data_IF_091313235846
#
_entry.id   IF_091313235846
#
_cell.length_a   1.000
_cell.length_b   1.000
_cell.length_c   1.000
_cell.angle_alpha   90.00
_cell.angle_beta   90.00
_cell.angle_gamma   90.00
#
_symmetry.space_group_name_H-M   'P 1'
#
loop_
_entity.id
_entity.type
_entity.pdbx_description
1 polymer ?
#
# COMPACT_ATOMS: atom_id res chain seq x y z
N UNK A 1 -63.82 -24.35 35.56
CA UNK A 1 -63.85 -23.17 34.67
C UNK A 1 -62.21 -22.62 34.71
N UNK A 2 -62.12 -22.73 35.98
CA UNK A 2 -60.76 -21.65 36.64
C UNK A 2 -59.64 -22.22 36.74
N UNK A 3 -59.70 -23.56 36.19
CA UNK A 3 -57.53 -24.12 36.06
C UNK A 3 -57.68 -24.33 35.02
N UNK A 4 -58.34 -24.16 33.89
CA UNK A 4 -58.15 -24.21 32.43
C UNK A 4 -57.67 -23.30 31.77
N UNK A 5 -58.10 -22.34 32.67
CA UNK A 5 -57.68 -20.67 32.13
C UNK A 5 -56.21 -20.60 32.88
N UNK A 6 -55.98 -20.74 34.19
CA UNK A 6 -54.47 -20.74 34.30
C UNK A 6 -53.43 -21.53 34.07
N UNK A 7 -53.66 -22.36 33.95
CA UNK A 7 -53.15 -23.45 32.56
C UNK A 7 -52.28 -23.05 31.31
N UNK A 8 -53.43 -22.32 30.77
CA UNK A 8 -53.70 -21.69 29.76
C UNK A 8 -52.46 -20.20 29.76
N UNK A 9 -52.83 -19.67 30.38
CA UNK A 9 -52.00 -18.64 31.08
C UNK A 9 -50.77 -18.58 31.26
N UNK A 10 -50.11 -19.92 32.42
CA UNK A 10 -48.70 -20.49 32.00
C UNK A 10 -48.41 -20.89 31.38
N UNK A 11 -48.43 -21.58 30.47
CA UNK A 11 -48.39 -21.89 29.19
C UNK A 11 -47.77 -20.39 28.31
N UNK A 12 -48.99 -19.61 27.93
CA UNK A 12 -48.66 -18.42 27.57
C UNK A 12 -47.21 -17.65 28.03
N UNK A 13 -47.25 -17.38 29.27
CA UNK A 13 -46.23 -16.69 30.15
C UNK A 13 -44.82 -17.45 29.35
N UNK A 14 -45.09 -19.27 29.52
CA UNK A 14 -43.83 -19.57 29.11
C UNK A 14 -43.22 -19.41 28.07
N UNK A 15 -44.32 -19.45 26.60
CA UNK A 15 -44.23 -19.29 25.19
C UNK A 15 -43.36 -17.71 25.04
N UNK A 16 -44.08 -16.64 26.34
CA UNK A 16 -43.52 -15.38 25.92
C UNK A 16 -42.04 -15.59 26.73
N UNK A 17 -41.73 -15.98 27.66
CA UNK A 17 -40.43 -16.33 28.17
C UNK A 17 -39.34 -16.55 27.24
N UNK A 18 -39.66 -17.84 26.12
CA UNK A 18 -38.99 -18.59 25.36
C UNK A 18 -38.84 -17.81 23.81
N UNK A 19 -39.81 -16.64 23.59
CA UNK A 19 -39.94 -15.58 22.50
C UNK A 19 -39.49 -14.70 23.10
N UNK A 20 -39.06 -14.35 24.36
CA UNK A 20 -38.13 -13.09 24.40
C UNK A 20 -36.55 -13.57 24.57
N UNK A 21 -35.77 -14.83 25.37
CA UNK A 21 -35.02 -15.49 24.87
C UNK A 21 -34.43 -15.57 23.49
N UNK A 22 -35.38 -16.13 22.70
CA UNK A 22 -34.69 -16.63 20.83
C UNK A 22 -34.59 -15.10 20.54
N UNK A 23 -35.34 -13.99 20.52
CA UNK A 23 -34.89 -13.15 20.35
C UNK A 23 -33.48 -12.14 20.63
N UNK A 24 -33.54 -12.33 22.23
CA UNK A 24 -32.16 -11.38 22.87
C UNK A 24 -31.12 -12.41 22.02
N UNK A 25 -31.11 -13.54 21.79
CA UNK A 25 -30.28 -14.81 21.30
C UNK A 25 -29.77 -14.01 19.65
N UNK A 26 -30.86 -14.18 19.05
CA UNK A 26 -30.85 -13.69 17.79
C UNK A 26 -30.03 -11.66 18.19
N UNK A 27 -30.80 -10.98 18.82
CA UNK A 27 -30.10 -9.69 18.57
C UNK A 27 -28.51 -9.90 18.71
N UNK A 28 -27.96 -10.39 20.30
CA UNK A 28 -26.62 -10.59 20.38
C UNK A 28 -25.83 -11.39 19.13
N UNK A 29 -26.39 -12.40 18.93
CA UNK A 29 -25.42 -12.65 17.10
C UNK A 29 -25.51 -11.86 16.32
N UNK A 30 -26.63 -11.05 15.97
CA UNK A 30 -26.29 -9.99 15.07
C UNK A 30 -25.74 -8.32 15.12
N UNK A 31 -25.72 -8.32 16.56
CA UNK A 31 -24.54 -7.90 16.89
C UNK A 31 -23.23 -7.98 17.31
N UNK A 32 -22.58 -9.43 17.75
CA UNK A 32 -21.62 -9.83 17.64
C UNK A 32 -21.26 -9.67 16.14
N UNK A 33 -22.02 -10.35 14.77
CA UNK A 33 -21.95 -9.73 13.79
C UNK A 33 -21.47 -8.60 13.10
N UNK A 34 -22.07 -7.95 13.58
CA UNK A 34 -21.99 -6.41 13.38
C UNK A 34 -20.56 -5.78 13.84
N UNK A 35 -20.21 -6.12 14.77
CA UNK A 35 -18.82 -5.74 15.65
C UNK A 35 -17.56 -6.31 14.84
N UNK A 36 -17.98 -7.65 14.40
CA UNK A 36 -16.47 -8.22 14.35
C UNK A 36 -17.19 -7.64 12.36
N UNK A 37 -17.77 -7.46 11.46
CA UNK A 37 -17.58 -6.86 10.37
C UNK A 37 -17.51 -5.70 10.59
N UNK A 38 -18.10 -4.71 11.73
CA UNK A 38 -17.18 -3.40 11.62
C UNK A 38 -15.43 -3.40 11.99
N UNK A 39 -15.13 -4.23 12.51
CA UNK A 39 -13.60 -4.24 12.99
C UNK A 39 -12.66 -4.50 11.91
N UNK A 40 -13.63 -5.73 11.54
CA UNK A 40 -12.72 -6.22 9.93
C UNK A 40 -12.77 -4.99 8.88
N UNK A 41 -13.64 -4.70 8.93
CA UNK A 41 -13.68 -3.38 7.93
C UNK A 41 -12.62 -2.13 8.37
N UNK A 42 -12.60 -1.60 9.20
CA UNK A 42 -11.56 -0.66 9.77
C UNK A 42 -10.56 -1.33 9.51
N UNK A 43 -9.68 -2.60 10.22
CA UNK A 43 -8.45 -2.74 9.87
C UNK A 43 -8.26 -2.82 8.38
N UNK A 44 -9.39 -3.26 7.47
CA UNK A 44 -9.11 -3.82 6.16
C UNK A 44 -8.52 -1.94 5.36
N UNK A 45 -9.19 -1.15 6.08
CA UNK A 45 -9.31 0.55 5.32
C UNK A 45 -8.23 1.01 5.98
N UNK A 46 -7.49 0.26 6.92
CA UNK A 46 -6.45 0.84 7.46
C UNK A 46 -5.18 0.60 6.30
N UNK A 47 -5.18 -0.63 6.40
CA UNK A 47 -3.93 -1.34 5.58
C UNK A 47 -4.36 -0.72 4.46
N UNK A 48 -5.22 -0.36 3.65
CA UNK A 48 -5.53 0.14 2.56
C UNK A 48 -4.54 1.81 1.97
N UNK A 49 -5.14 2.37 3.55
CA UNK A 49 -4.55 3.37 3.84
C UNK A 49 -3.23 3.82 4.29
N UNK A 50 -2.31 2.77 4.66
CA UNK A 50 -1.09 2.84 5.19
C UNK A 50 -0.18 1.91 3.69
N UNK A 51 -0.87 1.44 2.78
CA UNK A 51 -0.35 0.59 1.88
C UNK A 51 0.17 1.70 0.63
N UNK A 52 -0.95 2.65 0.79
CA UNK A 52 -1.16 3.59 -0.43
C UNK A 52 -0.05 4.65 0.36
N UNK A 53 0.24 5.07 1.70
CA UNK A 53 1.28 6.04 1.99
C UNK A 53 2.54 5.37 1.77
N UNK A 54 2.51 4.10 1.95
CA UNK A 54 4.12 3.58 2.12
C UNK A 54 4.56 3.60 0.40
N UNK A 55 3.40 3.08 -0.85
CA UNK A 55 3.62 3.19 -1.91
C UNK A 55 3.96 4.53 -2.53
N UNK A 56 3.61 5.41 -2.31
CA UNK A 56 3.63 6.83 -2.73
C UNK A 56 4.98 7.62 -1.97
N UNK A 57 5.19 7.14 -0.57
CA UNK A 57 6.48 7.30 -0.11
C UNK A 57 8.04 6.61 -0.88
N UNK A 58 7.74 5.43 -1.43
CA UNK A 58 8.53 4.99 -1.60
C UNK A 58 9.01 5.20 -3.47
N UNK A 59 7.58 5.47 -4.15
CA UNK A 59 7.75 6.53 -5.47
C UNK A 59 8.44 7.55 -5.31
N UNK A 60 7.83 8.50 -4.52
CA UNK A 60 8.34 9.96 -3.73
C UNK A 60 10.25 9.77 -4.05
N UNK A 61 10.91 8.92 -3.05
CA UNK A 61 12.13 9.03 -2.84
C UNK A 61 12.47 8.11 -4.29
N UNK A 62 12.38 7.06 -5.49
CA UNK A 62 12.80 7.32 -6.25
C UNK A 62 12.92 8.29 -6.90
N UNK A 63 11.74 8.59 -7.11
CA UNK A 63 11.98 10.12 -8.34
C UNK A 63 13.14 10.95 -7.60
N UNK A 64 13.16 11.33 -6.24
CA UNK A 64 14.11 11.61 -5.99
C UNK A 64 15.72 11.09 -6.33
N UNK A 65 16.03 10.10 -6.05
CA UNK A 65 16.76 9.10 -6.25
C UNK A 65 17.25 9.20 -7.91
N UNK A 66 16.18 9.41 -8.64
CA UNK A 66 16.30 9.23 -10.18
C UNK A 66 16.56 10.88 -10.82
N UNK A 67 16.27 11.96 -10.30
CA UNK A 67 16.43 13.45 -10.66
C UNK A 67 17.74 13.89 -11.55
N UNK A 68 17.37 14.37 -12.30
CA UNK A 68 18.00 14.94 -13.16
C UNK A 68 19.13 15.83 -12.53
N UNK A 69 18.53 17.03 -11.86
CA UNK A 69 19.46 17.30 -11.26
C UNK A 69 19.14 17.59 -9.61
N UNK A 70 20.20 17.52 -8.99
CA UNK A 70 20.13 16.95 -7.27
C UNK A 70 21.09 18.96 -7.02
N UNK A 71 19.87 19.26 -5.70
CA UNK A 71 20.01 20.34 -5.00
C UNK A 71 20.55 20.09 -3.95
N UNK A 72 21.99 20.12 -3.81
CA UNK A 72 23.12 19.88 -2.67
C UNK A 72 22.93 20.95 -1.41
N UNK A 73 22.43 20.50 -0.25
CA UNK A 73 21.72 21.73 0.31
C UNK A 73 23.07 21.18 1.27
N UNK A 74 23.52 21.93 2.85
CA UNK A 74 24.22 21.94 3.83
C UNK A 74 25.96 21.59 3.76
N UNK A 75 26.36 21.76 2.92
CA UNK A 75 27.59 21.68 2.36
C UNK A 75 28.26 19.97 2.12
N UNK A 76 27.19 19.10 1.93
CA UNK A 76 27.34 17.72 1.15
C UNK A 76 28.34 17.56 -0.06
N UNK A 77 29.31 16.82 -0.20
CA UNK A 77 29.77 16.66 -1.64
C UNK A 77 28.44 15.62 -2.71
N UNK A 78 28.75 15.58 -3.50
CA UNK A 78 28.05 14.71 -4.22
C UNK A 78 27.55 13.40 -4.28
N UNK A 79 28.73 12.91 -3.39
CA UNK A 79 28.64 11.33 -3.27
C UNK A 79 28.37 11.09 -1.90
N UNK A 80 27.93 12.28 -1.19
CA UNK A 80 27.64 12.53 -0.11
C UNK A 80 25.99 12.19 0.40
N UNK A 81 25.87 13.23 -0.75
CA UNK A 81 24.11 13.70 -1.26
C UNK A 81 23.85 12.39 -1.96
N UNK A 82 24.41 11.65 -2.78
CA UNK A 82 23.56 10.52 -3.77
C UNK A 82 23.41 9.22 -2.53
N UNK A 83 24.68 9.36 -1.63
CA UNK A 83 24.36 7.94 -0.85
C UNK A 83 22.95 8.47 0.07
N UNK A 84 22.85 9.49 0.32
CA UNK A 84 21.26 9.58 1.20
C UNK A 84 20.34 9.68 0.33
N UNK A 85 20.47 9.66 -0.95
CA UNK A 85 19.33 9.13 -1.58
C UNK A 85 18.90 8.00 -1.65
N UNK A 86 20.37 7.08 -1.66
CA UNK A 86 20.07 5.81 -1.75
C UNK A 86 19.68 5.10 -1.04
N UNK A 87 20.14 5.95 0.57
CA UNK A 87 19.72 4.99 1.70
C UNK A 87 18.03 5.29 2.12
N UNK A 88 17.92 6.85 1.41
CA UNK A 88 16.64 6.81 1.67
C UNK A 88 15.30 5.98 1.03
N UNK A 89 15.85 5.91 -0.36
CA UNK A 89 15.26 4.73 -1.14
C UNK A 89 15.06 3.32 -0.74
N UNK A 90 16.42 3.00 -0.08
CA UNK A 90 16.16 1.47 0.73
C UNK A 90 15.70 1.59 1.91
N UNK A 91 15.70 2.37 2.35
CA UNK A 91 14.42 2.20 4.33
C UNK A 91 12.75 2.16 3.50
N UNK A 92 13.05 3.24 2.38
CA UNK A 92 10.94 3.27 2.16
C UNK A 92 10.93 1.79 1.44
N UNK A 93 11.54 1.26 0.81
CA UNK A 93 11.41 -0.16 -0.34
C UNK A 93 11.40 -1.05 1.19
N UNK A 94 12.13 -1.34 1.90
CA UNK A 94 12.02 -2.51 3.05
C UNK A 94 11.10 -2.33 3.85
N UNK A 95 10.77 -0.88 4.22
CA UNK A 95 9.34 -0.36 4.73
C UNK A 95 7.83 -0.64 4.19
N UNK A 96 7.83 -0.48 2.74
CA UNK A 96 7.07 -0.71 2.12
C UNK A 96 6.78 -2.38 1.80
N UNK A 97 7.57 -3.19 1.40
CA UNK A 97 7.97 -4.58 1.19
C UNK A 97 7.31 -5.51 2.36
N UNK A 98 7.77 -4.95 3.86
CA UNK A 98 7.89 -5.50 4.90
C UNK A 98 6.37 -5.12 5.51
N UNK A 99 5.67 -4.68 5.21
CA UNK A 99 4.39 -3.53 5.62
C UNK A 99 3.41 -4.54 4.98
N UNK A 100 3.53 -4.78 3.49
CA UNK A 100 2.95 -5.21 2.56
C UNK A 100 2.56 -6.45 2.76
N UNK A 101 3.89 -7.29 2.75
CA UNK A 101 3.81 -8.64 2.88
C UNK A 101 2.97 -9.07 3.74
N UNK A 102 2.96 -8.36 5.17
CA UNK A 102 2.57 -8.94 6.47
C UNK A 102 1.26 -8.94 6.51
N UNK A 103 0.42 -7.31 5.78
CA UNK A 103 -0.78 -7.14 5.95
C UNK A 103 -1.45 -7.53 4.59
N UNK A 104 -1.07 -8.49 3.36
CA UNK A 104 -1.72 -8.90 2.01
C UNK A 104 -3.37 -9.68 2.51
N UNK A 105 -3.35 -10.16 3.53
CA UNK A 105 -4.63 -10.48 4.12
C UNK A 105 -5.41 -10.43 3.76
N UNK A 106 -5.56 -8.90 4.44
CA UNK A 106 -6.69 -7.54 4.15
C UNK A 106 -6.50 -7.10 2.52
N UNK A 107 -6.08 -7.74 1.97
CA UNK A 107 -6.49 -6.89 0.35
C UNK A 107 -7.01 -8.34 -0.28
N UNK A 108 -8.01 -7.82 -1.40
CA UNK A 108 -7.79 -8.96 -2.41
C UNK A 108 -6.76 -9.35 -3.33
N UNK A 109 -6.93 -10.50 -3.88
CA UNK A 109 -5.46 -10.75 -4.76
C UNK A 109 -4.96 -10.23 -5.93
N UNK A 110 -6.49 -9.43 -6.33
CA UNK A 110 -6.07 -8.41 -8.07
C UNK A 110 -5.62 -7.60 -6.90
N UNK A 111 -5.99 -6.83 -5.89
CA UNK A 111 -5.13 -5.43 -5.36
C UNK A 111 -3.44 -5.49 -4.58
N UNK A 112 -3.36 -7.15 -4.67
CA UNK A 112 -2.36 -7.73 -4.13
C UNK A 112 -0.93 -7.34 -4.94
N UNK A 113 -1.53 -7.93 -6.38
CA UNK A 113 -0.93 -8.16 -7.65
C UNK A 113 -0.46 -6.88 -8.14
N UNK A 114 -1.63 -5.93 -7.88
CA UNK A 114 -1.36 -4.62 -8.21
C UNK A 114 -0.08 -4.20 -7.74
N UNK A 115 -0.15 -4.14 -6.74
CA UNK A 115 1.13 -3.41 -5.49
C UNK A 115 1.87 -4.27 -5.79
N UNK A 116 2.15 -5.70 -5.63
CA UNK A 116 3.64 -5.93 -6.31
C UNK A 116 4.42 -5.47 -7.46
N UNK A 117 3.11 -5.64 -8.46
CA UNK A 117 3.87 -4.77 -9.95
C UNK A 117 4.48 -3.54 -9.53
N UNK A 118 3.92 -3.09 -8.81
CA UNK A 118 4.08 -1.29 -8.40
C UNK A 118 5.73 -1.50 -7.74
N UNK A 119 5.85 -2.28 -6.99
CA UNK A 119 7.14 -2.39 -5.73
C UNK A 119 7.84 -2.42 -6.57
N UNK A 120 7.51 -3.53 -8.05
CA UNK A 120 8.56 -4.60 -8.30
C UNK A 120 8.94 -3.73 -9.71
N UNK A 121 8.20 -2.88 -9.94
CA UNK A 121 8.65 -1.54 -11.02
C UNK A 121 9.25 -0.47 -11.09
N UNK A 122 9.22 -0.16 -9.68
CA UNK A 122 10.05 0.99 -8.83
C UNK A 122 11.57 -0.01 -8.50
N UNK A 123 11.30 -1.05 -7.43
CA UNK A 123 13.17 -1.45 -7.30
C UNK A 123 14.18 -1.90 -8.93
N UNK A 124 13.37 -2.38 -9.88
CA UNK A 124 13.69 -2.58 -11.20
C UNK A 124 14.40 -1.19 -11.90
N UNK A 125 13.80 -0.16 -11.78
CA UNK A 125 14.06 1.37 -12.34
C UNK A 125 15.15 1.75 -11.44
N UNK A 126 15.39 1.80 -9.82
CA UNK A 126 16.49 1.95 -9.33
C UNK A 126 17.35 1.24 -9.34
N UNK A 127 17.36 -0.19 -9.38
CA UNK A 127 18.40 -0.75 -10.15
C UNK A 127 19.22 -0.68 -11.37
N UNK A 128 18.14 -0.50 -12.61
CA UNK A 128 18.85 0.40 -13.46
C UNK A 128 19.80 1.70 -13.54
N UNK A 129 18.89 2.60 -13.14
CA UNK A 129 19.59 3.79 -12.57
C UNK A 129 20.93 3.60 -11.81
N UNK A 130 20.74 3.00 -10.61
CA UNK A 130 21.92 2.85 -10.15
C UNK A 130 23.43 2.22 -10.79
N UNK A 131 22.97 1.68 -11.90
CA UNK A 131 24.26 0.80 -12.64
C UNK A 131 24.36 2.13 -13.69
N UNK A 132 23.41 2.20 -14.68
CA UNK A 132 23.98 3.10 -15.03
C UNK A 132 24.83 4.69 -14.77
N UNK A 133 24.09 5.36 -13.56
CA UNK A 133 24.73 6.20 -12.82
C UNK A 133 26.03 6.27 -12.44
N UNK A 134 26.54 5.10 -12.27
CA UNK A 134 27.58 4.59 -11.87
C UNK A 134 28.75 4.31 -13.28
N UNK A 135 28.26 3.55 -14.25
CA UNK A 135 28.61 3.20 -15.42
C UNK A 135 28.95 4.94 -16.05
N UNK A 136 28.42 6.23 -15.60
CA UNK A 136 28.59 7.28 -16.24
C UNK A 136 29.82 8.00 -15.77
N UNK A 137 29.52 7.55 -14.03
CA UNK A 137 30.81 8.32 -13.27
C UNK A 137 32.50 7.59 -13.77
N UNK A 138 32.31 6.24 -14.00
CA UNK A 138 33.54 5.63 -14.61
C UNK A 138 34.13 6.42 -16.40
N UNK A 139 33.09 6.26 -16.95
CA UNK A 139 32.92 7.04 -18.52
C UNK A 139 33.65 8.24 -18.22
N UNK A 140 33.37 9.36 -17.38
CA UNK A 140 33.82 10.34 -17.53
C UNK A 140 35.25 10.46 -17.03
N UNK A 141 35.61 9.34 -16.53
CA UNK A 141 37.34 9.44 -15.69
C UNK A 141 37.98 8.71 -17.03
N UNK A 142 37.45 8.40 -18.36
CA UNK A 142 37.85 8.02 -19.35
C UNK A 142 37.44 8.90 -20.37
N UNK A 143 36.94 9.96 -19.99
CA UNK A 143 36.36 11.04 -21.41
C UNK A 143 35.96 10.32 -22.46
N UNK A 144 34.90 8.73 -22.36
CA UNK A 144 34.42 8.81 -23.34
C UNK A 144 33.27 9.14 -23.34
N UNK A 145 33.01 10.32 -24.16
CA UNK A 145 31.76 11.53 -25.03
C UNK A 145 30.65 10.40 -25.22
N UNK A 146 30.76 9.56 -26.69
CA UNK A 146 29.96 8.80 -27.01
C UNK A 146 28.94 8.37 -26.00
N UNK A 147 29.67 7.00 -25.30
CA UNK A 147 29.01 6.25 -24.06
C UNK A 147 27.95 7.30 -22.78
N UNK A 148 29.09 7.93 -22.66
CA UNK A 148 28.29 9.08 -21.49
C UNK A 148 27.11 9.51 -22.09
N UNK A 149 26.99 9.79 -23.30
CA UNK A 149 25.85 10.36 -24.06
C UNK A 149 24.91 9.49 -24.03
N UNK A 150 25.04 8.00 -24.34
CA UNK A 150 23.77 7.08 -24.38
C UNK A 150 23.72 6.36 -22.99
N UNK A 151 24.49 6.43 -22.26
CA UNK A 151 23.64 6.20 -20.87
C UNK A 151 23.41 7.55 -20.43
N UNK A 152 23.39 8.25 -20.78
CA UNK A 152 22.61 9.70 -19.68
C UNK A 152 21.13 9.57 -20.84
N UNK A 153 20.66 9.11 -22.10
CA UNK A 153 19.66 9.16 -22.98
C UNK A 153 18.69 8.20 -21.85
N UNK A 154 19.27 6.88 -21.64
CA UNK A 154 18.81 5.79 -20.70
C UNK A 154 18.13 6.47 -19.64
N UNK A 155 19.25 6.99 -18.48
CA UNK A 155 19.02 7.52 -17.50
C UNK A 155 17.52 8.60 -17.62
N UNK A 156 17.51 9.25 -18.93
CA UNK A 156 16.24 9.92 -18.62
C UNK A 156 15.26 8.55 -19.35
N UNK A 157 14.90 8.04 -19.93
CA UNK A 157 13.97 7.00 -19.96
C UNK A 157 13.31 6.27 -18.61
N UNK A 158 14.54 6.09 -17.65
CA UNK A 158 14.27 5.80 -16.65
C UNK A 158 13.69 6.54 -16.18
N UNK A 159 13.48 8.07 -15.50
CA UNK A 159 13.19 9.23 -14.74
C UNK A 159 11.93 9.28 -16.02
N UNK A 160 11.51 9.60 -17.15
CA UNK A 160 10.36 9.20 -17.30
C UNK A 160 9.15 8.50 -17.42
N UNK A 161 9.93 6.88 -17.05
CA UNK A 161 8.91 5.70 -16.74
C UNK A 161 8.62 5.97 -15.19
N UNK A 162 9.28 6.42 -14.14
CA UNK A 162 8.93 6.91 -12.75
C UNK A 162 8.13 8.33 -12.78
N UNK A 163 8.38 8.74 -13.49
CA UNK A 163 6.95 10.23 -13.51
C UNK A 163 6.02 9.96 -14.45
N UNK A 164 6.25 9.30 -15.56
CA UNK A 164 4.99 8.73 -16.10
C UNK A 164 3.89 7.73 -15.88
N UNK A 165 5.13 6.39 -15.92
CA UNK A 165 3.97 5.23 -15.88
C UNK A 165 4.09 4.95 -14.77
N UNK A 166 5.26 4.83 -13.83
CA UNK A 166 5.00 4.29 -12.31
C UNK A 166 3.81 5.69 -11.86
N UNK A 167 4.01 6.48 -12.11
CA UNK A 167 3.11 7.73 -11.45
C UNK A 167 1.07 7.38 -11.68
N UNK A 168 1.18 6.30 -13.12
CA UNK A 168 0.39 6.18 -13.52
C UNK A 168 -0.54 5.24 -12.49
N UNK A 169 0.12 4.09 -12.57
CA UNK A 169 0.18 2.81 -11.64
C UNK A 169 -0.53 3.34 -10.53
N UNK A 170 0.17 4.10 -9.92
CA UNK A 170 0.11 4.51 -9.03
C UNK A 170 -1.22 5.25 -8.72
N UNK A 171 -1.87 6.03 -9.43
CA UNK A 171 -2.89 6.56 -9.48
C UNK A 171 -3.95 5.70 -9.58
N UNK A 172 -4.00 4.36 -10.87
CA UNK A 172 -5.19 3.71 -10.86
C UNK A 172 -5.00 2.56 -9.67
N UNK A 173 -3.94 2.67 -8.85
CA UNK A 173 -4.17 1.46 -7.75
C UNK A 173 -4.89 2.48 -6.89
N UNK A 174 -4.74 3.93 -6.71
CA UNK A 174 -6.04 4.81 -5.86
C UNK A 174 -7.01 4.47 -6.36
N UNK A 175 -7.43 4.49 -7.42
CA UNK A 175 -9.05 4.52 -8.04
C UNK A 175 -9.62 3.59 -7.05
N UNK A 176 -8.81 2.15 -7.27
CA UNK A 176 -8.84 0.85 -6.54
C UNK A 176 -9.11 0.86 -5.42
N UNK A 177 -8.17 1.23 -4.57
CA UNK A 177 -8.39 1.38 -3.16
C UNK A 177 -9.63 2.23 -2.65
N UNK A 178 -9.85 3.33 -3.84
CA UNK A 178 -11.07 4.08 -2.85
C UNK A 178 -11.90 3.84 -3.26
N UNK A 179 -12.41 2.47 -4.38
CA UNK A 179 -13.79 1.87 -4.64
C UNK A 179 -13.88 0.54 -3.09
N UNK A 180 -12.64 -0.26 -3.35
CA UNK A 180 -12.75 -0.43 -1.92
C UNK A 180 -13.20 -0.06 -0.65
N UNK A 181 -12.57 1.50 -0.19
CA UNK A 181 -13.36 1.87 0.34
C UNK A 181 -14.80 2.19 0.93
N UNK A 182 -15.18 2.31 -0.86
CA UNK A 182 -16.96 2.78 -0.56
C UNK A 182 -17.55 1.65 -0.89
N UNK A 183 -16.86 0.32 -1.16
CA UNK A 183 -17.45 -0.85 -0.89
C UNK A 183 -18.41 -1.45 0.68
N UNK A 184 -19.80 -1.22 0.64
CA UNK A 184 -20.34 -1.58 2.32
C UNK A 184 -21.08 -3.00 1.68
#
# INVERSE_FOLDING_TARGET
MNEYLSWSAIIAFFIFIAQQIFKTWLDYRKYRSEVVFSKLYQERAEVVKQTFQKLTILHQTLADFTRAAQVIYNGDTVEQHLYKLAVSFDNSYIDTRNYFSLNRIYLSYELCDKVEKIISEIHDSALDYSFLDKDIRESVKERDMLYIKEKRDRCRVIRDKVEGEISGLLNELESEFRKALEAK
#
